data_IF_946662581684
#
_entry.id   IF_946662581684
#
_cell.length_a   1.000
_cell.length_b   1.000
_cell.length_c   1.000
_cell.angle_alpha   90.00
_cell.angle_beta   90.00
_cell.angle_gamma   90.00
#
_symmetry.space_group_name_H-M   'P 1'
#
loop_
_entity.id
_entity.type
_entity.pdbx_description
1 polymer ?
#
# COMPACT_ATOMS: atom_id res chain seq x y z
N UNK A 1 35.52 -5.41 -48.51
CA UNK A 1 34.01 -5.19 -47.61
C UNK A 1 33.77 -5.92 -46.01
N UNK A 2 34.43 -6.70 -45.43
CA UNK A 2 34.40 -7.80 -44.62
C UNK A 2 33.24 -8.12 -43.97
N UNK A 3 32.23 -8.93 -44.17
CA UNK A 3 31.02 -9.43 -43.85
C UNK A 3 30.78 -9.23 -42.31
N UNK A 4 31.86 -9.49 -41.45
CA UNK A 4 31.63 -8.75 -39.57
C UNK A 4 31.59 -7.80 -39.42
N UNK A 5 31.66 -6.47 -40.15
CA UNK A 5 31.30 -5.33 -39.97
C UNK A 5 30.38 -4.78 -39.98
N UNK A 6 29.37 -5.73 -41.03
CA UNK A 6 28.00 -5.53 -41.06
C UNK A 6 27.34 -6.22 -39.99
N UNK A 7 27.16 -7.24 -39.26
CA UNK A 7 26.47 -7.77 -38.47
C UNK A 7 27.09 -7.02 -37.11
N UNK A 8 27.93 -6.26 -37.11
CA UNK A 8 28.26 -5.17 -35.57
C UNK A 8 27.41 -4.10 -35.89
N UNK A 9 27.34 -3.67 -37.14
CA UNK A 9 26.20 -2.36 -37.40
C UNK A 9 25.32 -2.41 -36.79
N UNK A 10 24.16 -4.11 -37.67
CA UNK A 10 23.02 -4.45 -37.17
C UNK A 10 22.52 -4.65 -35.74
N UNK A 11 23.67 -5.54 -35.03
CA UNK A 11 23.79 -5.87 -33.51
C UNK A 11 23.34 -4.44 -32.92
N UNK A 12 24.17 -3.09 -33.06
CA UNK A 12 23.87 -2.33 -32.10
C UNK A 12 22.74 -1.28 -31.86
N UNK A 13 21.69 -1.56 -33.37
CA UNK A 13 20.04 -0.86 -32.55
C UNK A 13 19.63 -2.14 -31.48
N UNK A 14 19.42 -3.10 -32.01
CA UNK A 14 19.12 -4.28 -31.44
C UNK A 14 19.28 -4.41 -29.64
N UNK A 15 20.76 -4.26 -29.68
CA UNK A 15 21.15 -4.18 -27.92
C UNK A 15 20.44 -3.00 -27.44
N UNK A 16 20.51 -1.55 -28.03
CA UNK A 16 19.88 -0.45 -27.71
C UNK A 16 17.83 -0.72 -27.59
N UNK A 17 17.62 -1.33 -28.26
CA UNK A 17 16.45 -1.12 -28.68
C UNK A 17 15.68 -2.43 -27.25
N UNK A 18 16.56 -3.57 -26.94
CA UNK A 18 16.52 -4.50 -25.59
C UNK A 18 16.65 -3.65 -24.83
N UNK A 19 17.54 -2.91 -24.52
CA UNK A 19 17.81 -2.01 -23.12
C UNK A 19 16.57 -1.20 -23.03
N UNK A 20 16.22 -1.24 -23.84
CA UNK A 20 15.18 0.78 -24.00
C UNK A 20 13.60 -0.33 -23.51
N UNK A 21 13.65 -1.90 -23.89
CA UNK A 21 11.94 -2.58 -23.27
C UNK A 21 12.70 -2.65 -22.03
N UNK A 22 13.74 -3.67 -21.99
CA UNK A 22 14.06 -4.10 -20.99
C UNK A 22 13.61 -2.89 -19.42
N UNK A 23 14.17 -1.39 -19.81
CA UNK A 23 14.36 -0.30 -19.30
C UNK A 23 12.60 -0.07 -18.98
N UNK A 24 11.75 0.15 -19.90
CA UNK A 24 10.98 0.39 -19.93
C UNK A 24 9.52 -0.76 -19.19
N UNK A 25 9.67 -1.82 -19.25
CA UNK A 25 9.58 -2.87 -18.66
C UNK A 25 9.66 -2.67 -17.22
N UNK A 26 11.63 -2.50 -16.49
CA UNK A 26 11.46 -2.33 -15.24
C UNK A 26 10.55 -1.16 -14.57
N UNK A 27 10.52 0.16 -15.25
CA UNK A 27 9.77 0.81 -15.28
C UNK A 27 8.60 1.11 -14.78
N UNK A 28 7.82 0.21 -15.77
CA UNK A 28 6.63 -0.43 -15.52
C UNK A 28 6.29 -1.35 -14.36
N UNK A 29 7.45 -1.98 -13.69
CA UNK A 29 7.42 -2.71 -12.83
C UNK A 29 7.32 -1.91 -11.43
N UNK A 30 8.36 -0.63 -11.33
CA UNK A 30 8.78 0.06 -10.89
C UNK A 30 7.90 0.69 -10.34
N UNK A 31 7.16 1.21 -11.40
CA UNK A 31 6.22 2.37 -11.25
C UNK A 31 4.46 1.89 -10.70
N UNK A 32 4.91 0.45 -11.78
CA UNK A 32 3.12 0.02 -10.76
C UNK A 32 3.22 0.15 -9.59
N UNK A 33 2.23 0.46 -9.11
CA UNK A 33 1.87 0.99 -7.78
C UNK A 33 1.53 -0.60 -7.54
N UNK A 34 1.82 -0.93 -6.16
CA UNK A 34 1.76 -2.09 -5.47
C UNK A 34 0.09 -2.06 -5.53
N UNK A 35 -0.09 -3.05 -6.51
CA UNK A 35 -1.94 -3.18 -6.21
C UNK A 35 -2.10 -4.30 -5.24
N UNK A 36 -2.15 -3.47 -3.40
CA UNK A 36 -2.70 -4.02 -2.33
C UNK A 36 -4.02 -4.26 -2.89
N UNK A 37 -3.93 -5.93 -2.22
CA UNK A 37 -4.91 -6.76 -2.29
C UNK A 37 -6.13 -6.14 -0.82
N UNK A 38 -7.32 -6.24 -1.07
CA UNK A 38 -7.86 -6.31 0.05
C UNK A 38 -7.89 -7.55 0.15
N UNK A 39 -7.60 -7.73 1.51
CA UNK A 39 -7.59 -8.38 3.08
C UNK A 39 -9.49 -8.75 3.34
N UNK A 40 -9.82 -10.44 3.18
CA UNK A 40 -10.60 -10.93 3.10
C UNK A 40 -10.90 -11.24 4.89
N UNK A 41 -11.69 -10.03 5.59
CA UNK A 41 -11.57 -9.98 6.77
C UNK A 41 -12.66 -11.70 7.56
N UNK A 42 -12.78 -12.33 6.85
CA UNK A 42 -13.92 -13.44 7.22
C UNK A 42 -15.16 -12.88 7.67
N UNK A 43 -15.48 -13.41 8.77
CA UNK A 43 -16.77 -13.35 9.18
C UNK A 43 -17.25 -11.59 9.50
N UNK A 44 -15.77 -11.13 9.55
CA UNK A 44 -15.60 -9.62 9.86
C UNK A 44 -17.44 -9.04 9.17
N UNK A 45 -18.25 -8.60 9.97
CA UNK A 45 -19.10 -7.17 9.25
C UNK A 45 -18.79 -5.71 10.21
N UNK A 46 -19.15 -4.87 9.34
CA UNK A 46 -19.09 -3.43 9.92
C UNK A 46 -20.43 -3.45 11.49
N UNK A 47 -20.30 -3.32 12.67
CA UNK A 47 -21.31 -3.15 13.18
C UNK A 47 -22.48 -2.49 12.73
N UNK A 48 -23.59 -2.75 13.23
CA UNK A 48 -24.98 -2.17 12.71
C UNK A 48 -24.95 -0.88 13.77
N UNK A 49 -24.32 0.58 13.88
CA UNK A 49 -24.87 1.69 14.43
C UNK A 49 -23.51 2.17 14.89
N UNK A 50 -22.43 1.42 14.13
CA UNK A 50 -21.19 2.36 14.36
C UNK A 50 -21.12 3.76 13.77
N UNK A 51 -21.21 4.54 14.38
CA UNK A 51 -21.02 6.08 14.04
C UNK A 51 -19.65 6.30 13.27
N UNK A 52 -19.53 6.16 11.74
CA UNK A 52 -17.97 6.90 11.04
C UNK A 52 -17.27 7.64 11.23
N UNK A 53 -18.64 8.73 11.39
CA UNK A 53 -18.09 10.00 11.88
C UNK A 53 -17.53 10.40 13.22
N UNK A 54 -17.92 9.28 14.33
CA UNK A 54 -17.06 9.34 15.49
C UNK A 54 -16.04 8.59 15.27
N UNK A 55 -14.77 9.87 15.34
CA UNK A 55 -13.43 9.20 15.56
C UNK A 55 -13.03 8.23 16.82
N UNK A 56 -13.56 8.89 17.96
CA UNK A 56 -13.06 7.64 19.16
C UNK A 56 -13.32 6.34 19.09
N UNK A 57 -14.74 6.48 18.35
CA UNK A 57 -15.58 4.86 18.57
C UNK A 57 -15.10 3.88 17.23
N UNK A 58 -14.69 5.23 15.79
CA UNK A 58 -14.30 3.83 15.12
C UNK A 58 -12.77 4.01 15.31
N UNK A 59 -12.02 4.02 15.51
CA UNK A 59 -10.38 4.03 16.18
C UNK A 59 -10.73 2.64 17.34
N UNK A 60 -11.39 2.80 18.12
CA UNK A 60 -12.06 2.16 19.46
C UNK A 60 -12.15 0.13 18.56
N UNK A 61 -12.98 0.89 17.39
CA UNK A 61 -13.44 -0.28 16.35
C UNK A 61 -12.26 -1.24 15.81
N UNK A 62 -11.72 -0.32 15.20
CA UNK A 62 -10.27 -0.49 14.53
C UNK A 62 -9.57 -1.36 14.95
N UNK A 63 -9.10 -1.19 16.80
CA UNK A 63 -7.98 -1.62 17.18
C UNK A 63 -8.67 -3.01 18.06
N UNK A 64 -9.73 -3.01 18.53
CA UNK A 64 -10.77 -4.19 19.41
C UNK A 64 -10.83 -5.04 17.89
N UNK A 65 -11.42 -5.04 16.68
CA UNK A 65 -11.93 -5.91 15.53
C UNK A 65 -11.04 -6.17 14.94
N UNK A 66 -10.91 -5.07 13.56
CA UNK A 66 -9.81 -4.86 12.67
C UNK A 66 -8.36 -5.64 12.47
N UNK A 67 -7.20 -4.24 13.17
CA UNK A 67 -6.39 -4.77 13.72
C UNK A 67 -5.71 -6.41 13.90
N UNK A 68 -6.49 -6.57 14.83
CA UNK A 68 -6.01 -8.04 14.98
C UNK A 68 -6.10 -9.32 14.19
N UNK A 69 -7.10 -8.94 13.07
CA UNK A 69 -7.50 -9.74 11.43
C UNK A 69 -6.32 -8.94 10.69
N UNK A 70 -5.50 -8.07 10.32
CA UNK A 70 -5.03 -7.44 9.84
C UNK A 70 -3.37 -7.86 9.87
N UNK A 71 -2.24 -8.66 8.62
CA UNK A 71 -1.13 -8.40 8.71
C UNK A 71 -0.12 -7.58 9.26
N UNK A 72 0.70 -8.04 10.14
CA UNK A 72 1.49 -6.60 10.62
C UNK A 72 1.27 -6.07 11.67
N UNK A 73 1.91 -4.77 12.29
CA UNK A 73 1.30 -3.81 13.63
C UNK A 73 0.76 -2.67 12.62
N UNK A 74 -0.30 -2.82 13.57
CA UNK A 74 -1.29 -1.23 13.49
C UNK A 74 -2.02 -0.88 14.93
N UNK A 75 -1.52 0.69 14.91
CA UNK A 75 -2.01 1.55 15.36
C UNK A 75 -3.20 2.55 15.03
N UNK A 76 -3.86 2.98 15.99
CA UNK A 76 -4.83 3.75 15.60
C UNK A 76 -4.81 5.06 16.67
N UNK A 77 -4.57 6.37 16.50
CA UNK A 77 -5.01 7.47 17.47
C UNK A 77 -5.97 8.46 16.47
N UNK A 78 -6.51 9.70 17.28
CA UNK A 78 -7.13 10.31 17.25
C UNK A 78 -6.74 11.72 17.22
N UNK A 79 -6.61 12.23 16.36
CA UNK A 79 -6.33 13.59 16.29
C UNK A 79 -7.05 14.98 15.51
N UNK A 80 -7.29 16.14 16.68
CA UNK A 80 -8.67 17.11 16.19
C UNK A 80 -10.23 16.43 15.48
N UNK A 81 -10.44 15.45 15.84
CA UNK A 81 -11.63 14.72 15.37
C UNK A 81 -11.57 13.91 13.46
N UNK A 82 -10.13 13.58 13.81
CA UNK A 82 -10.03 12.48 12.77
C UNK A 82 -9.03 11.13 13.16
N UNK A 83 -9.44 10.23 12.16
CA UNK A 83 -8.80 8.73 12.55
C UNK A 83 -7.03 9.16 12.39
N UNK A 84 -6.43 8.26 12.85
CA UNK A 84 -4.72 8.38 12.13
C UNK A 84 -4.51 6.80 12.11
N UNK A 85 -4.63 5.96 11.49
CA UNK A 85 -4.22 4.52 11.31
C UNK A 85 -2.53 4.82 10.48
N UNK A 86 -1.42 4.09 11.64
CA UNK A 86 -0.31 3.71 11.20
C UNK A 86 -0.46 2.41 10.54
N UNK A 87 0.21 1.53 9.65
CA UNK A 87 0.13 0.48 9.50
C UNK A 87 1.91 0.20 9.19
N UNK A 88 2.27 -1.05 9.44
CA UNK A 88 3.76 -1.08 9.12
C UNK A 88 3.91 -1.56 7.66
N UNK A 89 5.37 -0.81 7.48
CA UNK A 89 5.50 -0.56 5.91
C UNK A 89 5.57 -1.61 5.25
N UNK A 90 5.69 -2.91 5.12
CA UNK A 90 5.49 -3.64 4.84
C UNK A 90 3.89 -4.19 4.21
N UNK A 91 2.64 -3.82 4.73
CA UNK A 91 1.50 -4.36 4.74
C UNK A 91 0.53 -3.02 4.98
N UNK A 92 1.01 -1.80 4.43
CA UNK A 92 0.79 -0.81 4.34
C UNK A 92 -0.46 -0.81 3.12
N UNK A 93 -0.18 -1.15 2.20
CA UNK A 93 -0.74 -0.92 0.89
C UNK A 93 -1.85 -1.88 0.94
N UNK A 94 -1.86 -3.12 1.43
CA UNK A 94 -3.30 -4.07 1.93
C UNK A 94 -3.91 -3.72 3.18
N UNK A 95 -3.34 -3.07 3.99
CA UNK A 95 -4.14 -2.51 4.91
C UNK A 95 -4.89 -1.55 4.85
N UNK A 96 -3.99 -0.38 4.15
CA UNK A 96 -4.99 0.77 3.96
C UNK A 96 -5.85 0.53 3.00
N UNK A 97 -6.03 0.03 2.25
CA UNK A 97 -6.86 -0.56 1.25
C UNK A 97 -8.35 -0.99 1.76
N UNK A 98 -7.92 -2.57 2.50
CA UNK A 98 -8.78 -3.12 3.27
C UNK A 98 -9.69 -2.41 4.00
N UNK A 99 -9.20 -1.16 4.81
CA UNK A 99 -9.80 -0.37 6.07
C UNK A 99 -10.73 0.49 5.20
N UNK A 100 -10.16 1.03 3.72
CA UNK A 100 -10.70 1.84 2.97
C UNK A 100 -12.07 1.20 2.16
N UNK A 101 -12.04 -0.67 1.86
CA UNK A 101 -13.23 -1.05 1.51
C UNK A 101 -14.15 -1.69 2.55
N UNK A 102 -13.92 -1.42 3.78
CA UNK A 102 -15.17 -1.71 4.97
C UNK A 102 -15.33 -0.44 5.79
N UNK A 103 -14.85 1.01 5.55
CA UNK A 103 -15.17 1.98 6.09
C UNK A 103 -14.75 2.95 5.38
N UNK A 104 -15.67 2.48 3.66
CA UNK A 104 -15.76 3.96 2.54
C UNK A 104 -15.99 5.00 2.86
N UNK A 105 -16.46 5.57 3.86
CA UNK A 105 -17.34 7.24 4.29
C UNK A 105 -16.71 7.53 5.38
N UNK A 106 -15.97 6.91 6.28
CA UNK A 106 -14.45 7.05 7.40
C UNK A 106 -14.14 8.56 6.99
N UNK A 107 -13.34 9.42 7.40
CA UNK A 107 -12.09 10.14 7.74
C UNK A 107 -11.24 9.91 8.13
N UNK A 108 -10.40 8.82 7.73
CA UNK A 108 -9.32 8.11 7.99
C UNK A 108 -7.88 8.58 7.38
N UNK A 109 -7.27 9.00 7.78
CA UNK A 109 -5.61 9.41 7.61
C UNK A 109 -4.69 8.27 7.16
N UNK A 110 -4.17 7.54 6.65
CA UNK A 110 -3.03 6.44 6.83
C UNK A 110 -1.59 6.79 6.65
N UNK A 111 -0.85 6.49 7.73
CA UNK A 111 0.58 6.87 7.77
C UNK A 111 1.04 5.25 7.68
N UNK A 112 2.18 5.76 6.75
CA UNK A 112 3.31 4.39 6.99
C UNK A 112 3.90 4.65 7.70
N UNK A 113 4.75 3.84 8.43
CA UNK A 113 5.34 3.34 9.88
C UNK A 113 6.87 3.47 8.91
N UNK A 114 7.17 4.39 8.81
CA UNK A 114 8.94 4.36 8.73
C UNK A 114 9.69 3.49 9.75
N UNK A 115 10.50 2.28 9.84
CA UNK A 115 11.03 1.60 10.43
C UNK A 115 12.17 2.11 11.57
N UNK A 116 11.77 3.11 11.92
CA UNK A 116 12.70 3.97 12.62
C UNK A 116 12.05 4.59 14.03
N UNK A 117 11.36 5.19 14.41
CA UNK A 117 10.86 5.69 14.94
C UNK A 117 9.79 5.83 16.09
N UNK A 118 9.02 3.83 16.49
CA UNK A 118 8.71 3.81 17.72
C UNK A 118 9.15 5.14 18.96
N UNK A 119 8.61 6.07 19.14
CA UNK A 119 8.59 7.24 20.07
C UNK A 119 10.05 8.43 19.99
N UNK A 120 9.65 9.69 19.84
CA UNK A 120 10.12 10.05 21.23
C UNK A 120 9.62 10.98 22.26
N UNK A 121 8.48 10.24 23.25
CA UNK A 121 8.33 11.05 24.59
C UNK A 121 7.25 11.84 24.32
#
# INVERSE_FOLDING_TARGET
MTAGQQFVKILRPFGCILFLVMLVLFLLLAFLPSRGEVIDLGDYAVPEGLDMQDADALCAELENSVFPLLPGEAECYTEKGRVHVVFDGEHFADCSKTVGHYFPDADITYHRSASADLHPQ
#
